data_IF_264511817293
#
_entry.id   IF_264511817293
#
_cell.length_a   1.000
_cell.length_b   1.000
_cell.length_c   1.000
_cell.angle_alpha   90.00
_cell.angle_beta   90.00
_cell.angle_gamma   90.00
#
_symmetry.space_group_name_H-M   'P 1'
#
loop_
_entity.id
_entity.type
_entity.pdbx_description
1 polymer ?
#
# COMPACT_ATOMS: atom_id res chain seq x y z
N UNK A 1 -16.26 10.88 -16.31
CA UNK A 1 -14.82 10.59 -16.84
C UNK A 1 -13.96 10.73 -15.85
N UNK A 2 -13.99 9.18 -15.26
CA UNK A 2 -12.39 9.06 -14.09
C UNK A 2 -11.80 8.91 -15.40
N UNK A 3 -10.47 9.96 -15.16
CA UNK A 3 -8.86 10.04 -15.87
C UNK A 3 -7.94 8.58 -15.15
N UNK A 4 -7.68 8.21 -16.25
CA UNK A 4 -6.86 6.85 -16.15
C UNK A 4 -5.74 7.46 -14.94
N UNK A 5 -6.08 6.64 -14.01
CA UNK A 5 -4.62 6.53 -12.96
C UNK A 5 -3.65 6.17 -13.66
N UNK A 6 -2.79 7.04 -13.94
CA UNK A 6 -1.13 6.48 -14.00
C UNK A 6 -0.69 5.44 -13.34
N UNK A 7 -0.68 4.07 -13.69
CA UNK A 7 -0.60 3.07 -12.61
C UNK A 7 1.26 2.90 -12.85
N UNK A 8 2.05 3.71 -11.69
CA UNK A 8 3.16 3.31 -11.60
C UNK A 8 3.41 2.07 -11.84
N UNK A 9 4.31 1.14 -12.98
CA UNK A 9 4.67 0.38 -13.46
C UNK A 9 5.92 0.20 -12.64
N UNK A 10 6.22 -1.43 -11.87
CA UNK A 10 7.54 -1.40 -11.20
C UNK A 10 7.40 -2.77 -11.93
N UNK A 11 8.62 -2.62 -12.88
CA UNK A 11 9.41 -3.64 -13.73
C UNK A 11 9.52 -5.01 -13.12
N UNK A 12 9.12 -5.79 -13.60
CA UNK A 12 9.75 -7.30 -13.05
C UNK A 12 10.47 -8.13 -14.13
N UNK A 13 11.23 -9.14 -13.70
CA UNK A 13 11.90 -10.16 -14.83
C UNK A 13 11.29 -11.48 -14.86
N UNK A 14 10.01 -11.60 -13.57
CA UNK A 14 9.66 -12.55 -13.71
C UNK A 14 8.04 -12.42 -14.28
N UNK A 15 8.24 -13.72 -15.29
CA UNK A 15 7.57 -14.04 -16.30
C UNK A 15 5.45 -14.22 -15.65
N UNK A 16 5.87 -14.87 -14.05
CA UNK A 16 4.42 -15.67 -13.67
C UNK A 16 3.78 -14.89 -12.82
N UNK A 17 2.87 -13.92 -13.16
CA UNK A 17 1.94 -12.96 -12.27
C UNK A 17 1.56 -13.31 -11.45
N UNK A 18 0.93 -14.20 -10.63
CA UNK A 18 0.28 -14.76 -9.79
C UNK A 18 1.57 -14.87 -8.41
N UNK A 19 2.78 -15.62 -8.89
CA UNK A 19 4.15 -15.29 -8.23
C UNK A 19 4.46 -13.70 -7.81
N UNK A 20 4.53 -13.16 -8.95
CA UNK A 20 4.83 -11.54 -8.64
C UNK A 20 3.62 -10.96 -7.54
N UNK A 21 2.86 -11.42 -7.99
CA UNK A 21 1.24 -10.43 -6.47
C UNK A 21 1.79 -11.49 -5.52
N UNK A 22 1.86 -12.61 -5.39
CA UNK A 22 2.12 -13.33 -3.96
C UNK A 22 3.38 -12.39 -3.38
N UNK A 23 4.45 -12.20 -4.24
CA UNK A 23 5.88 -11.66 -3.65
C UNK A 23 5.96 -10.61 -2.97
N UNK A 24 5.65 -9.80 -4.12
CA UNK A 24 5.28 -8.01 -3.87
C UNK A 24 4.32 -8.34 -2.56
N UNK A 25 3.06 -8.89 -2.21
CA UNK A 25 2.26 -8.82 -1.23
C UNK A 25 3.33 -8.88 -0.12
N UNK A 26 3.94 -10.28 0.06
CA UNK A 26 5.26 -10.45 1.10
C UNK A 26 6.21 -9.29 1.48
N UNK A 27 6.56 -8.42 -0.28
CA UNK A 27 7.77 -7.10 0.29
C UNK A 27 6.86 -6.44 0.81
N UNK A 28 5.19 -6.11 0.72
CA UNK A 28 5.06 -4.85 1.49
C UNK A 28 4.65 -5.30 2.74
N UNK A 29 4.31 -6.21 3.55
CA UNK A 29 3.75 -7.11 4.51
C UNK A 29 4.95 -6.29 5.15
N UNK A 30 6.07 -6.95 4.32
CA UNK A 30 7.58 -6.82 5.67
C UNK A 30 8.11 -5.18 5.73
N UNK A 31 7.52 -4.62 4.90
CA UNK A 31 8.21 -3.43 4.30
C UNK A 31 7.45 -2.56 5.57
N UNK A 32 6.10 -2.44 5.73
CA UNK A 32 5.25 -1.40 6.30
C UNK A 32 5.47 -1.56 8.09
N UNK A 33 5.91 -3.04 8.68
CA UNK A 33 6.51 -3.26 9.60
C UNK A 33 7.60 -2.51 10.02
N UNK A 34 8.63 -2.86 8.84
CA UNK A 34 9.76 -1.72 9.38
C UNK A 34 9.86 -0.59 8.97
N UNK A 35 8.76 0.38 8.52
CA UNK A 35 8.42 1.58 8.40
C UNK A 35 7.92 2.00 9.64
N UNK A 36 6.84 1.32 10.02
CA UNK A 36 6.55 1.80 11.63
C UNK A 36 7.39 1.70 12.63
N UNK A 37 8.31 0.88 12.40
CA UNK A 37 9.27 0.57 13.32
C UNK A 37 10.59 1.70 13.45
N UNK A 38 10.82 2.01 12.18
CA UNK A 38 12.25 3.18 11.91
C UNK A 38 12.13 3.80 11.11
N UNK A 39 10.76 3.93 10.38
CA UNK A 39 10.65 5.38 9.32
C UNK A 39 11.46 4.76 7.89
N UNK A 40 10.52 5.38 6.90
CA UNK A 40 10.95 4.97 5.41
C UNK A 40 12.80 5.43 5.47
N UNK A 41 13.32 6.37 5.60
CA UNK A 41 14.52 6.79 5.48
C UNK A 41 15.47 5.97 6.04
N UNK A 42 15.19 5.69 7.33
CA UNK A 42 16.17 4.56 8.09
C UNK A 42 16.26 2.80 7.64
N UNK A 43 14.96 2.67 6.98
CA UNK A 43 14.81 1.24 6.43
C UNK A 43 15.88 1.14 5.18
N UNK A 44 16.38 0.25 4.65
CA UNK A 44 17.02 -0.58 3.37
C UNK A 44 16.12 -1.51 3.18
N UNK A 45 16.68 -1.63 1.79
CA UNK A 45 16.34 -2.65 0.74
C UNK A 45 16.92 -4.37 1.64
N UNK A 46 17.97 -4.62 1.67
CA UNK A 46 18.56 -5.37 2.79
C UNK A 46 17.75 -5.79 3.52
N UNK A 47 17.17 -4.84 4.70
CA UNK A 47 16.12 -5.06 5.67
C UNK A 47 15.15 -5.80 5.41
N UNK A 48 14.46 -5.05 4.42
CA UNK A 48 12.94 -5.47 3.59
C UNK A 48 13.25 -6.95 3.15
N UNK A 49 14.27 -7.06 2.60
CA UNK A 49 14.27 -8.48 1.71
C UNK A 49 14.45 -9.71 3.32
N UNK A 50 15.18 -9.18 4.69
CA UNK A 50 15.52 -9.78 5.50
C UNK A 50 14.30 -10.38 5.95
N UNK A 51 13.57 -9.24 6.38
CA UNK A 51 12.31 -9.30 6.95
C UNK A 51 10.82 -10.07 6.23
N UNK A 52 11.24 -10.13 4.72
CA UNK A 52 10.14 -10.57 4.31
C UNK A 52 10.71 -12.33 3.49
N UNK A 53 12.05 -12.49 4.17
CA UNK A 53 12.41 -14.28 4.08
C UNK A 53 13.11 -14.28 2.51
N UNK A 54 13.39 -13.24 1.99
CA UNK A 54 14.16 -13.38 0.77
C UNK A 54 15.65 -12.82 0.72
N UNK A 55 16.51 -13.24 -0.74
CA UNK A 55 17.70 -13.03 -0.79
C UNK A 55 17.70 -11.27 -1.27
N UNK A 56 18.88 -10.62 -1.01
CA UNK A 56 18.72 -9.27 -1.62
C UNK A 56 18.54 -9.20 -3.41
N UNK A 57 18.67 -10.40 -3.80
CA UNK A 57 18.81 -10.40 -5.32
C UNK A 57 17.72 -11.31 -5.71
N UNK A 58 16.93 -11.90 -5.14
CA UNK A 58 15.64 -11.68 -5.34
C UNK A 58 14.51 -10.84 -5.02
N UNK A 59 14.94 -10.24 -4.22
CA UNK A 59 14.00 -8.72 -3.72
C UNK A 59 14.06 -7.99 -4.99
N UNK A 60 15.44 -7.86 -5.96
CA UNK A 60 15.60 -7.17 -6.46
C UNK A 60 14.76 -7.56 -8.06
N UNK A 61 14.21 -8.99 -8.06
CA UNK A 61 13.22 -9.38 -9.02
C UNK A 61 12.19 -8.69 -9.23
N UNK A 62 11.49 -8.30 -7.95
CA UNK A 62 9.89 -7.88 -8.26
C UNK A 62 10.60 -6.24 -8.11
N UNK A 63 11.06 -5.82 -7.50
CA UNK A 63 11.12 -4.23 -7.12
C UNK A 63 12.56 -3.32 -7.50
N UNK A 64 12.87 -2.54 -8.33
CA UNK A 64 14.40 -1.61 -8.58
C UNK A 64 14.68 -0.89 -7.02
N UNK A 65 13.56 -0.26 -6.51
CA UNK A 65 14.10 0.56 -5.56
C UNK A 65 13.41 0.35 -4.53
N UNK A 66 13.91 1.09 -3.17
CA UNK A 66 13.13 1.44 -2.27
C UNK A 66 11.95 2.33 -1.91
N UNK A 67 12.02 3.32 -3.28
CA UNK A 67 10.63 4.19 -3.75
C UNK A 67 9.55 3.10 -4.09
N UNK A 68 10.30 2.16 -5.06
CA UNK A 68 9.01 1.38 -5.45
C UNK A 68 8.65 0.12 -4.52
N UNK A 69 8.97 0.15 -3.25
CA UNK A 69 8.23 -0.75 -2.23
C UNK A 69 7.36 0.00 -1.48
N UNK A 70 8.02 1.57 -1.38
CA UNK A 70 7.01 2.67 -0.86
C UNK A 70 5.92 2.63 -1.65
N UNK A 71 6.09 3.17 -2.80
CA UNK A 71 4.84 3.21 -3.40
C UNK A 71 3.74 2.05 -3.90
N UNK A 72 4.68 0.69 -3.58
CA UNK A 72 3.18 -0.79 -3.56
C UNK A 72 3.06 -0.59 -2.28
N UNK A 73 2.93 -0.32 -1.17
CA UNK A 73 2.68 0.16 -0.02
C UNK A 73 1.92 0.99 -0.09
N UNK A 74 1.83 2.53 -0.37
CA UNK A 74 1.06 3.15 -0.57
C UNK A 74 -0.21 3.08 -1.25
N UNK A 75 0.17 1.96 -2.35
CA UNK A 75 -1.00 1.79 -2.96
C UNK A 75 -2.20 0.93 -2.77
N UNK A 76 -1.22 -0.58 -1.98
CA UNK A 76 -2.37 -1.07 -1.45
C UNK A 76 -2.77 -0.78 -0.09
N UNK A 77 -2.88 0.55 0.18
CA UNK A 77 -3.50 1.19 1.49
C UNK A 77 -4.43 2.21 0.49
N UNK A 78 -4.38 2.79 -0.85
CA UNK A 78 -5.08 3.53 -1.34
C UNK A 78 -6.52 2.77 -2.07
N UNK A 79 -5.95 1.28 -2.30
CA UNK A 79 -7.10 -0.09 -2.75
C UNK A 79 -7.75 -0.25 -2.00
N UNK A 80 -7.24 -0.27 -0.28
CA UNK A 80 -7.87 -0.90 0.53
C UNK A 80 -9.11 0.57 1.15
N UNK A 81 -8.66 2.13 1.18
CA UNK A 81 -9.99 3.11 1.32
C UNK A 81 -10.47 2.88 0.52
N UNK A 82 -10.43 2.83 -1.07
CA UNK A 82 -11.11 2.41 -2.10
C UNK A 82 -12.39 1.79 -1.45
N UNK A 83 -12.04 0.41 -1.81
CA UNK A 83 -13.21 -0.59 -1.49
C UNK A 83 -13.76 -0.05 -0.02
N UNK A 84 -12.99 -0.04 1.23
CA UNK A 84 -14.17 0.58 2.38
C UNK A 84 -14.92 1.89 2.07
N UNK A 85 -14.78 2.44 1.12
CA UNK A 85 -15.38 3.70 0.86
C UNK A 85 -16.82 3.42 -0.10
N UNK A 86 -16.52 2.61 -1.15
CA UNK A 86 -17.34 1.76 -2.16
C UNK A 86 -18.31 1.45 -1.41
N UNK A 87 -17.75 0.09 -0.04
CA UNK A 87 -18.73 -0.92 0.85
C UNK A 87 -19.52 0.02 1.88
N UNK A 88 -19.11 0.80 2.05
CA UNK A 88 -19.51 2.42 2.61
C UNK A 88 -20.75 2.82 2.11
N UNK A 89 -20.50 3.69 0.91
CA UNK A 89 -21.55 4.00 0.14
C UNK A 89 -22.41 2.91 -0.30
N UNK A 90 -22.26 2.08 -0.56
CA UNK A 90 -23.15 0.92 -1.12
C UNK A 90 -24.34 0.33 0.21
N UNK A 91 -23.56 1.00 1.49
CA UNK A 91 -24.43 0.36 2.62
C UNK A 91 -25.36 1.86 2.45
N UNK A 92 -24.75 2.89 1.99
CA UNK A 92 -25.50 4.10 2.75
C UNK A 92 -26.47 4.66 1.63
N UNK A 93 -26.72 3.63 0.63
CA UNK A 93 -27.83 3.68 -0.27
C UNK A 93 -29.12 3.67 0.27
N UNK A 94 -29.86 4.57 1.27
CA UNK A 94 -31.34 4.42 1.82
C UNK A 94 -31.93 5.21 2.73
N UNK A 95 -30.64 6.17 3.13
CA UNK A 95 -31.42 6.94 4.45
C UNK A 95 -30.74 8.38 4.65
N UNK A 96 -31.96 9.35 4.89
CA UNK A 96 -30.97 10.78 4.75
C UNK A 96 -30.11 11.30 5.68
N UNK A 97 -29.07 9.85 6.24
CA UNK A 97 -27.72 10.28 6.97
C UNK A 97 -26.78 9.58 5.81
N UNK A 98 -26.84 9.52 4.81
CA UNK A 98 -26.19 8.88 3.84
C UNK A 98 -24.65 9.96 3.54
N UNK A 99 -24.80 10.99 3.27
CA UNK A 99 -23.27 12.08 3.80
C UNK A 99 -22.62 11.99 5.29
N UNK A 100 -23.47 11.81 6.29
CA UNK A 100 -22.70 11.89 7.76
C UNK A 100 -22.53 10.35 7.71
N UNK A 101 -22.40 9.31 7.53
CA UNK A 101 -21.98 8.44 7.21
C UNK A 101 -20.90 8.16 6.04
N UNK A 102 -20.47 8.48 4.67
CA UNK A 102 -19.40 8.41 3.76
C UNK A 102 -18.47 9.82 4.97
N UNK A 103 -18.73 11.02 5.26
CA UNK A 103 -18.01 11.77 5.63
C UNK A 103 -17.09 11.20 7.10
N UNK A 104 -18.36 10.72 7.93
CA UNK A 104 -17.42 9.81 8.80
C UNK A 104 -16.48 8.63 8.62
N UNK A 105 -17.20 8.01 7.63
CA UNK A 105 -16.19 6.99 7.65
C UNK A 105 -14.27 7.51 6.34
N UNK A 106 -14.80 8.05 5.77
CA UNK A 106 -13.84 9.06 5.33
C UNK A 106 -12.72 9.29 6.85
N UNK A 107 -13.36 10.19 7.73
CA UNK A 107 -12.26 10.54 8.67
C UNK A 107 -11.54 9.48 9.46
N UNK A 108 -12.39 8.25 9.45
CA UNK A 108 -12.13 6.50 10.15
C UNK A 108 -10.92 6.39 9.75
N UNK A 109 -10.79 6.45 7.86
CA UNK A 109 -9.98 5.67 7.10
C UNK A 109 -8.55 6.65 7.01
N UNK A 110 -8.99 8.34 7.41
CA UNK A 110 -7.93 8.77 7.15
C UNK A 110 -7.02 9.14 8.98
N UNK A 111 -7.69 8.78 9.85
CA UNK A 111 -7.47 8.50 11.21
C UNK A 111 -6.52 7.64 11.42
N UNK A 112 -6.90 6.25 10.45
CA UNK A 112 -6.67 4.60 10.73
C UNK A 112 -4.72 5.39 10.20
N UNK A 113 -5.06 5.83 9.03
CA UNK A 113 -3.52 6.47 8.07
C UNK A 113 -2.66 7.58 8.41
N UNK A 114 -2.96 8.19 9.77
CA UNK A 114 -2.13 9.28 9.85
C UNK A 114 -0.59 8.71 10.06
N UNK A 115 -0.68 7.31 10.81
CA UNK A 115 0.42 6.85 10.94
C UNK A 115 1.30 6.70 9.64
N UNK A 116 0.67 6.05 8.72
CA UNK A 116 0.99 6.05 7.06
C UNK A 116 1.71 7.85 6.72
N UNK A 117 0.68 8.33 6.84
CA UNK A 117 1.21 9.80 6.57
C UNK A 117 2.36 10.56 6.87
N UNK A 118 2.76 10.03 8.11
CA UNK A 118 3.97 10.59 8.51
C UNK A 118 5.08 10.04 8.72
N UNK A 119 4.78 8.57 8.27
CA UNK A 119 6.13 7.80 7.46
C UNK A 119 6.76 7.80 6.62
N UNK A 120 5.90 9.19 5.40
CA UNK A 120 6.32 10.20 4.57
C UNK A 120 7.00 11.23 4.51
N UNK A 121 7.25 11.75 5.94
CA UNK A 121 7.57 13.04 6.68
C UNK A 121 8.31 12.67 7.57
N UNK A 122 8.75 11.65 8.09
CA UNK A 122 10.00 11.30 8.72
C UNK A 122 11.26 10.74 8.21
#
# INVERSE_FOLDING_TARGET
MQQPRETYDIPTQIKNPDLVKRRRRQIIDAAVKLFIQKGFHKTTTRQIAKAAGLSIGALYEYVSSKEDVLYMVCNSIHMEVEQGMSDALARAKGGQNALAEVIREYFMVCHRMSDFILLIYQ
#
